data_IF_126437024521
#
_entry.id   IF_126437024521
#
_cell.length_a   1.000
_cell.length_b   1.000
_cell.length_c   1.000
_cell.angle_alpha   90.00
_cell.angle_beta   90.00
_cell.angle_gamma   90.00
#
_symmetry.space_group_name_H-M   'P 1'
#
loop_
_entity.id
_entity.type
_entity.pdbx_description
1 polymer ?
#
# COMPACT_ATOMS: atom_id res chain seq x y z
N UNK A 1 -8.76 28.06 51.88
CA UNK A 1 -8.42 27.41 51.27
C UNK A 1 -8.83 26.82 49.20
N UNK A 2 -9.24 27.81 49.17
CA UNK A 2 -9.66 27.82 47.60
C UNK A 2 -8.42 27.55 46.58
N UNK A 3 -7.41 28.31 46.40
CA UNK A 3 -6.70 28.65 45.68
C UNK A 3 -5.92 27.54 44.16
N UNK A 4 -5.90 26.59 45.09
CA UNK A 4 -4.99 25.41 44.89
C UNK A 4 -6.04 24.31 43.84
N UNK A 5 -7.63 24.82 44.05
CA UNK A 5 -7.83 23.69 42.98
C UNK A 5 -8.83 24.82 41.68
N UNK A 6 -8.38 25.68 41.91
CA UNK A 6 -8.62 26.78 40.78
C UNK A 6 -7.56 26.39 39.79
N UNK A 7 -6.35 26.86 39.72
CA UNK A 7 -4.95 26.47 39.53
C UNK A 7 -4.80 25.71 38.58
N UNK A 8 -5.28 24.49 39.47
CA UNK A 8 -5.65 22.66 38.92
C UNK A 8 -6.01 22.72 37.68
N UNK A 9 -7.63 23.15 37.39
CA UNK A 9 -8.56 22.86 36.50
C UNK A 9 -7.83 24.21 35.59
N UNK A 10 -7.35 25.09 35.53
CA UNK A 10 -6.90 26.40 34.37
C UNK A 10 -5.52 25.63 34.10
N UNK A 11 -4.57 24.53 34.79
CA UNK A 11 -3.48 23.83 34.00
C UNK A 11 -3.85 23.12 33.18
N UNK A 12 -5.19 22.00 33.45
CA UNK A 12 -5.84 20.91 32.52
C UNK A 12 -6.39 21.77 31.85
N UNK A 13 -7.03 22.70 31.61
CA UNK A 13 -7.83 23.72 30.30
C UNK A 13 -6.40 23.85 29.44
N UNK A 14 -5.11 24.30 29.87
CA UNK A 14 -4.49 25.05 29.15
C UNK A 14 -3.74 23.77 28.62
N UNK A 15 -3.82 22.33 29.28
CA UNK A 15 -2.56 21.32 28.86
C UNK A 15 -4.25 20.63 27.93
N UNK A 16 -5.24 21.23 27.51
CA UNK A 16 -6.35 20.50 26.81
C UNK A 16 -6.33 21.24 25.64
N UNK A 17 -6.26 22.56 25.65
CA UNK A 17 -5.87 23.46 24.33
C UNK A 17 -4.69 22.77 23.59
N UNK A 18 -3.67 23.14 24.24
CA UNK A 18 -2.47 22.43 23.91
C UNK A 18 -2.37 21.21 22.89
N UNK A 19 -3.14 20.06 23.51
CA UNK A 19 -3.34 18.93 22.83
C UNK A 19 -4.54 19.04 21.62
N UNK A 20 -5.40 19.94 21.78
CA UNK A 20 -6.13 19.95 20.64
C UNK A 20 -5.57 20.43 19.37
N UNK A 21 -4.53 21.74 19.95
CA UNK A 21 -3.93 22.53 18.99
C UNK A 21 -3.07 21.44 17.89
N UNK A 22 -2.16 20.80 18.99
CA UNK A 22 -1.34 19.76 18.24
C UNK A 22 -2.13 18.99 17.60
N UNK A 23 -3.06 18.46 17.90
CA UNK A 23 -4.46 17.59 17.18
C UNK A 23 -4.48 18.39 15.91
N UNK A 24 -4.70 19.58 15.69
CA UNK A 24 -5.09 20.06 14.82
C UNK A 24 -3.88 20.49 13.55
N UNK A 25 -2.55 20.09 14.42
CA UNK A 25 -1.30 20.57 13.62
C UNK A 25 -1.26 19.90 12.91
N UNK A 26 -1.10 18.11 13.82
CA UNK A 26 -1.15 16.99 13.27
C UNK A 26 -2.25 16.44 11.92
N UNK A 27 -3.49 16.79 11.80
CA UNK A 27 -4.59 16.78 10.99
C UNK A 27 -4.04 17.29 10.00
N UNK A 28 -3.67 19.16 9.79
CA UNK A 28 -3.43 19.53 8.80
C UNK A 28 -2.18 18.74 8.06
N UNK A 29 -1.18 18.30 8.81
CA UNK A 29 0.31 17.50 7.97
C UNK A 29 -0.33 16.82 7.59
N UNK A 30 -1.18 15.78 8.02
CA UNK A 30 -1.36 14.70 7.56
C UNK A 30 -2.04 14.78 5.86
N UNK A 31 -2.98 15.87 6.20
CA UNK A 31 -3.95 16.38 5.22
C UNK A 31 -2.88 16.61 3.85
N UNK A 32 -2.35 17.43 3.87
CA UNK A 32 -1.01 18.15 3.35
C UNK A 32 0.16 17.37 2.90
N UNK A 33 0.42 16.14 3.50
CA UNK A 33 1.23 14.74 3.49
C UNK A 33 0.57 13.43 2.67
N UNK A 34 -0.51 13.72 1.94
CA UNK A 34 -0.94 12.77 0.71
C UNK A 34 0.13 12.20 -0.16
N UNK A 35 1.77 12.30 0.36
CA UNK A 35 2.78 11.62 -0.38
C UNK A 35 3.79 11.38 0.66
N UNK A 36 3.87 9.71 0.32
CA UNK A 36 4.99 9.03 1.65
C UNK A 36 4.38 8.58 3.16
N UNK A 37 4.36 7.00 2.82
CA UNK A 37 4.11 6.29 4.05
C UNK A 37 3.15 6.53 4.82
N UNK A 38 1.59 7.04 4.33
CA UNK A 38 0.40 7.12 5.72
C UNK A 38 0.32 6.17 6.61
N UNK A 39 1.44 4.93 6.99
CA UNK A 39 1.17 4.53 8.54
C UNK A 39 1.80 5.28 9.80
N UNK A 40 2.86 6.15 9.23
CA UNK A 40 3.67 6.74 10.88
C UNK A 40 2.25 7.91 10.96
N UNK A 41 1.69 8.98 10.03
CA UNK A 41 0.57 9.87 10.40
C UNK A 41 -0.66 9.63 10.65
N UNK A 42 -0.72 8.58 10.63
CA UNK A 42 -1.91 7.84 11.39
C UNK A 42 -1.70 7.45 12.43
N UNK A 43 -0.61 6.55 12.99
CA UNK A 43 -0.57 6.00 13.80
C UNK A 43 -0.19 7.17 15.31
N UNK A 44 0.65 8.51 14.93
CA UNK A 44 0.63 9.89 15.34
C UNK A 44 -0.94 10.26 15.35
N UNK A 45 -1.91 10.66 14.99
CA UNK A 45 -2.89 10.94 14.73
C UNK A 45 -3.71 10.41 15.91
N UNK A 46 -3.61 8.92 15.96
CA UNK A 46 -4.37 8.18 17.14
C UNK A 46 -3.70 8.38 18.04
N UNK A 47 -2.34 8.58 18.78
CA UNK A 47 -1.91 8.58 19.88
C UNK A 47 -2.22 10.38 20.58
N UNK A 48 -2.36 10.97 19.51
CA UNK A 48 -3.17 12.57 20.10
C UNK A 48 -4.64 12.40 20.62
N UNK A 49 -5.66 11.58 19.63
CA UNK A 49 -6.46 11.35 19.80
C UNK A 49 -7.07 10.42 21.13
N UNK A 50 -5.81 9.71 21.37
CA UNK A 50 -6.19 9.07 22.85
C UNK A 50 -5.73 9.69 23.85
N UNK A 51 -4.62 11.00 23.87
CA UNK A 51 -4.07 11.99 24.68
C UNK A 51 -5.04 12.80 25.07
N UNK A 52 -5.73 13.13 23.82
CA UNK A 52 -6.82 14.09 24.65
C UNK A 52 -7.90 13.60 24.86
N UNK A 53 -8.63 12.42 24.72
CA UNK A 53 -9.76 11.77 25.39
C UNK A 53 -8.98 11.31 26.89
N UNK A 54 -7.76 11.05 27.30
CA UNK A 54 -7.18 11.20 28.36
C UNK A 54 -7.07 12.45 29.44
N UNK A 55 -7.07 13.29 28.71
CA UNK A 55 -7.42 14.74 29.54
C UNK A 55 -8.89 14.69 29.80
N UNK A 56 -9.97 14.85 29.03
CA UNK A 56 -10.71 14.99 28.93
C UNK A 56 -11.43 14.11 30.11
N UNK A 57 -11.37 12.79 30.17
CA UNK A 57 -12.30 11.95 31.68
C UNK A 57 -11.21 12.64 32.88
N UNK A 58 -9.66 13.36 32.97
CA UNK A 58 -9.16 13.44 34.03
C UNK A 58 -10.12 14.93 34.25
N UNK A 59 -10.07 15.78 33.69
CA UNK A 59 -11.01 16.70 33.99
C UNK A 59 -12.39 16.60 34.40
N UNK A 60 -13.13 15.89 33.83
CA UNK A 60 -14.54 14.73 34.51
C UNK A 60 -13.97 14.95 36.06
N UNK A 61 -12.64 13.90 36.37
CA UNK A 61 -12.53 13.80 37.73
C UNK A 61 -11.83 14.61 38.47
N UNK A 62 -11.54 15.98 38.21
CA UNK A 62 -10.96 16.99 38.90
C UNK A 62 -12.20 18.45 38.79
N UNK A 63 -12.86 18.20 39.69
CA UNK A 63 -14.08 18.98 39.87
C UNK A 63 -14.05 20.65 40.92
N UNK A 64 -14.59 21.55 40.12
CA UNK A 64 -14.71 22.91 40.71
C UNK A 64 -15.49 22.58 42.25
N UNK A 65 -15.43 23.66 43.25
CA UNK A 65 -16.77 23.49 43.80
C UNK A 65 -17.48 24.35 43.70
N UNK A 66 -17.68 24.80 42.36
CA UNK A 66 -18.76 26.14 41.94
C UNK A 66 -19.71 24.73 40.84
N UNK A 67 -20.95 24.41 41.38
CA UNK A 67 -21.43 23.74 40.63
C UNK A 67 -21.96 24.17 39.22
N UNK A 68 -21.93 25.52 39.11
CA UNK A 68 -22.62 26.20 37.72
C UNK A 68 -21.02 25.72 36.91
N UNK A 69 -20.21 26.05 37.00
CA UNK A 69 -18.52 25.80 36.23
C UNK A 69 -18.49 24.39 35.94
N UNK A 70 -18.91 23.57 37.13
CA UNK A 70 -19.00 22.09 36.68
C UNK A 70 -19.70 21.34 35.80
N UNK A 71 -21.09 22.01 35.75
CA UNK A 71 -21.78 21.51 34.78
C UNK A 71 -21.78 22.02 33.37
N UNK A 72 -21.05 23.07 33.16
CA UNK A 72 -20.72 23.49 32.17
C UNK A 72 -19.75 23.17 31.45
N UNK A 73 -18.46 22.42 32.46
CA UNK A 73 -16.90 22.10 32.21
C UNK A 73 -17.49 20.18 32.00
N UNK A 74 -18.29 19.62 32.39
CA UNK A 74 -18.76 18.71 32.38
C UNK A 74 -19.57 18.72 30.42
N UNK A 75 -20.58 19.09 30.43
CA UNK A 75 -21.16 19.23 29.25
C UNK A 75 -20.11 19.32 27.79
N UNK A 76 -18.81 20.40 28.04
CA UNK A 76 -18.18 20.83 26.92
C UNK A 76 -17.25 19.35 27.00
N UNK A 77 -17.03 18.96 27.85
CA UNK A 77 -16.20 17.69 28.22
C UNK A 77 -16.66 16.58 27.52
N UNK A 78 -18.44 16.46 27.78
CA UNK A 78 -19.16 15.29 26.89
C UNK A 78 -18.89 15.59 25.28
N UNK A 79 -19.72 16.78 25.27
CA UNK A 79 -19.18 17.02 23.65
C UNK A 79 -17.55 16.96 23.24
N UNK A 80 -16.83 17.19 23.47
CA UNK A 80 -15.70 16.61 22.61
C UNK A 80 -15.02 15.90 23.14
N UNK A 81 -15.38 14.99 24.02
CA UNK A 81 -15.50 13.07 23.92
C UNK A 81 -16.21 12.72 22.40
N UNK A 82 -17.52 13.00 22.59
CA UNK A 82 -18.18 12.66 20.84
C UNK A 82 -17.24 13.10 19.91
N UNK A 83 -17.14 14.32 19.68
CA UNK A 83 -16.70 14.75 18.83
C UNK A 83 -15.03 13.89 18.59
N UNK A 84 -14.47 13.23 19.18
CA UNK A 84 -13.21 12.91 19.72
C UNK A 84 -13.13 11.33 19.00
N UNK A 85 -14.32 10.67 19.65
CA UNK A 85 -15.18 9.14 19.68
C UNK A 85 -15.63 9.34 17.98
N UNK A 86 -15.83 10.34 17.40
CA UNK A 86 -16.71 10.61 16.26
C UNK A 86 -15.27 10.35 14.95
N UNK A 87 -14.14 11.36 15.34
CA UNK A 87 -13.04 11.35 14.60
C UNK A 87 -11.98 10.11 14.45
N UNK A 88 -11.70 9.54 16.30
CA UNK A 88 -11.28 8.38 16.13
C UNK A 88 -12.18 6.64 15.31
N UNK A 89 -13.85 6.83 14.91
CA UNK A 89 -13.98 6.20 14.41
C UNK A 89 -13.43 5.95 13.14
N UNK A 90 -13.87 7.39 12.32
CA UNK A 90 -13.42 7.66 11.14
C UNK A 90 -12.26 7.42 10.79
N UNK A 91 -11.30 7.89 11.44
CA UNK A 91 -9.68 7.43 10.78
C UNK A 91 -9.51 5.88 10.91
N UNK A 92 -10.03 5.43 11.92
CA UNK A 92 -9.94 4.07 11.75
C UNK A 92 -10.67 3.14 11.13
N UNK A 93 -11.45 4.02 10.47
CA UNK A 93 -12.17 3.13 8.91
C UNK A 93 -11.55 3.46 8.34
N UNK A 94 -11.13 4.42 7.52
CA UNK A 94 -10.34 5.00 6.50
C UNK A 94 -8.89 3.96 6.83
N UNK A 95 -8.57 4.11 7.70
CA UNK A 95 -7.00 3.38 7.82
C UNK A 95 -7.34 1.88 7.49
N UNK A 96 -8.76 1.15 7.55
CA UNK A 96 -9.02 0.10 7.32
C UNK A 96 -8.99 -0.03 5.69
N UNK A 97 -9.38 0.36 5.32
CA UNK A 97 -10.12 0.61 3.82
C UNK A 97 -8.48 0.81 2.80
N UNK A 98 -7.62 1.52 3.64
CA UNK A 98 -6.65 1.88 2.44
C UNK A 98 -6.01 1.16 2.83
N UNK A 99 -5.72 0.06 3.92
CA UNK A 99 -4.99 -1.24 4.01
C UNK A 99 -5.45 -2.30 3.29
N UNK A 100 -6.64 -2.64 3.45
CA UNK A 100 -7.12 -2.89 2.27
C UNK A 100 -6.52 -3.24 1.12
N UNK A 101 -6.76 -1.86 0.56
CA UNK A 101 -6.34 -1.87 -0.96
C UNK A 101 -5.36 -1.95 -1.23
N UNK A 102 -4.35 -1.26 -0.42
CA UNK A 102 -2.90 -1.68 -0.40
C UNK A 102 -2.25 -2.95 -0.73
N UNK A 103 -2.74 -4.43 0.18
CA UNK A 103 -3.30 -5.29 0.02
C UNK A 103 -3.34 -6.20 -1.68
N UNK A 104 -4.70 -5.59 -1.94
CA UNK A 104 -5.16 -5.62 -2.91
C UNK A 104 -3.95 -5.30 -4.02
N UNK A 105 -3.63 -4.18 -4.33
CA UNK A 105 -2.85 -3.43 -5.40
C UNK A 105 -1.19 -4.84 -5.05
N UNK A 106 -0.79 -4.81 -3.95
CA UNK A 106 0.27 -5.85 -3.88
C UNK A 106 0.09 -7.14 -4.65
N UNK A 107 -1.10 -7.93 -4.00
CA UNK A 107 -0.95 -8.89 -4.85
C UNK A 107 -1.45 -8.57 -6.65
N UNK A 108 -2.11 -8.16 -6.82
CA UNK A 108 -2.22 -7.53 -8.28
C UNK A 108 -0.40 -7.46 -9.42
N UNK A 109 -0.16 -6.43 -8.23
CA UNK A 109 1.71 -6.39 -9.13
C UNK A 109 2.55 -7.78 -8.90
N UNK A 110 1.93 -8.55 -8.03
CA UNK A 110 2.78 -10.09 -8.18
C UNK A 110 2.76 -10.34 -8.95
N UNK A 111 1.07 -10.74 -9.16
CA UNK A 111 0.94 -11.86 -10.26
C UNK A 111 0.85 -10.99 -11.91
N UNK A 112 1.18 -10.10 -11.84
CA UNK A 112 1.19 -8.96 -13.04
C UNK A 112 3.15 -9.73 -13.47
N UNK A 113 4.12 -9.24 -12.51
CA UNK A 113 5.17 -9.83 -12.20
C UNK A 113 5.48 -11.05 -12.62
N UNK A 114 4.72 -11.87 -12.35
CA UNK A 114 4.99 -13.17 -11.86
C UNK A 114 4.38 -14.05 -14.00
N UNK A 115 3.53 -12.93 -14.53
CA UNK A 115 3.03 -13.78 -15.53
C UNK A 115 3.74 -12.77 -16.98
N UNK A 116 4.85 -11.71 -16.21
CA UNK A 116 5.83 -11.19 -16.92
C UNK A 116 6.95 -12.28 -17.16
N UNK A 117 7.53 -12.69 -15.90
CA UNK A 117 8.61 -13.54 -16.24
C UNK A 117 7.97 -14.80 -16.66
N UNK A 118 6.88 -15.18 -17.08
CA UNK A 118 6.26 -16.48 -17.51
C UNK A 118 6.60 -16.22 -19.22
N UNK A 119 6.17 -15.29 -19.62
CA UNK A 119 6.16 -14.88 -21.13
C UNK A 119 7.76 -14.56 -21.05
N UNK A 120 8.68 -13.57 -20.36
CA UNK A 120 10.01 -13.85 -21.09
C UNK A 120 10.80 -15.15 -21.11
N UNK A 121 10.13 -16.42 -20.41
CA UNK A 121 10.85 -17.56 -20.32
C UNK A 121 9.95 -18.00 -21.59
N UNK A 122 8.77 -18.07 -22.08
CA UNK A 122 8.19 -18.63 -23.22
C UNK A 122 8.89 -18.14 -24.66
N UNK A 123 8.99 -16.62 -24.30
CA UNK A 123 10.11 -16.02 -25.75
C UNK A 123 11.33 -16.23 -25.70
N UNK A 124 11.77 -16.81 -24.91
CA UNK A 124 13.54 -17.53 -24.70
C UNK A 124 13.46 -19.00 -25.47
N UNK A 125 12.31 -19.95 -24.60
CA UNK A 125 12.42 -21.01 -25.36
C UNK A 125 11.36 -20.85 -26.64
N UNK A 126 10.63 -19.94 -27.04
CA UNK A 126 9.93 -19.85 -28.75
C UNK A 126 11.94 -19.71 -29.55
N UNK A 127 12.18 -18.42 -29.28
CA UNK A 127 13.29 -17.94 -29.99
C UNK A 127 14.58 -19.11 -30.26
N UNK A 128 14.31 -20.19 -28.91
CA UNK A 128 15.71 -21.60 -29.37
C UNK A 128 14.75 -22.24 -30.26
N UNK A 129 13.57 -22.50 -30.09
CA UNK A 129 12.37 -23.60 -31.05
C UNK A 129 13.13 -22.96 -32.72
N UNK A 130 12.84 -21.75 -32.41
CA UNK A 130 12.51 -20.84 -33.83
C UNK A 130 13.99 -21.13 -34.76
N UNK A 131 14.97 -21.15 -34.05
CA UNK A 131 16.69 -21.22 -34.41
C UNK A 131 16.82 -22.71 -34.52
N UNK A 132 16.32 -23.68 -33.72
CA UNK A 132 16.34 -25.14 -34.09
C UNK A 132 15.82 -25.16 -35.27
N UNK A 133 14.36 -25.02 -35.54
CA UNK A 133 13.63 -25.24 -37.35
C UNK A 133 14.53 -24.98 -38.15
N UNK A 134 15.15 -23.62 -38.26
CA UNK A 134 15.83 -22.82 -39.21
C UNK A 134 17.07 -24.04 -39.59
N UNK A 135 17.66 -24.03 -38.31
CA UNK A 135 18.78 -25.21 -38.79
C UNK A 135 18.35 -26.79 -39.29
N UNK A 136 17.53 -27.48 -38.76
CA UNK A 136 16.85 -28.41 -39.64
C UNK A 136 16.23 -28.32 -40.85
N UNK A 137 15.83 -26.76 -41.60
CA UNK A 137 15.09 -26.76 -42.46
C UNK A 137 16.61 -26.45 -43.16
N UNK A 138 17.92 -26.12 -43.22
CA UNK A 138 19.03 -25.92 -43.93
C UNK A 138 19.45 -26.87 -43.77
N UNK A 139 19.77 -28.16 -42.98
CA UNK A 139 19.76 -29.90 -43.19
C UNK A 139 19.11 -30.13 -44.20
N UNK A 140 18.10 -29.85 -44.20
CA UNK A 140 17.10 -30.50 -45.17
C UNK A 140 17.42 -29.72 -46.61
N UNK A 141 17.55 -29.20 -46.66
CA UNK A 141 17.59 -28.68 -47.55
C UNK A 141 19.02 -29.05 -48.67
N UNK A 142 20.36 -29.35 -48.04
CA UNK A 142 21.32 -29.98 -48.62
C UNK A 142 21.62 -30.82 -48.80
N UNK A 143 20.59 -32.45 -47.64
CA UNK A 143 20.28 -33.27 -47.82
C UNK A 143 19.63 -33.79 -49.05
N UNK A 144 18.60 -32.58 -49.51
CA UNK A 144 17.53 -32.79 -50.76
C UNK A 144 18.87 -32.39 -51.80
N UNK A 145 19.52 -31.35 -51.88
CA UNK A 145 20.71 -31.20 -53.03
C UNK A 145 21.71 -32.27 -53.59
N UNK A 146 22.02 -32.86 -52.18
CA UNK A 146 22.97 -33.87 -52.16
C UNK A 146 22.13 -35.60 -52.82
N UNK A 147 21.07 -35.33 -52.44
CA UNK A 147 19.98 -36.64 -52.72
C UNK A 147 19.48 -36.25 -54.67
N UNK A 148 19.77 -34.82 -55.03
CA UNK A 148 19.70 -34.99 -56.70
C UNK A 148 20.66 -35.10 -57.27
N UNK A 149 21.95 -34.69 -56.71
CA UNK A 149 23.10 -34.87 -57.74
C UNK A 149 23.44 -36.66 -57.56
N UNK A 150 23.04 -37.30 -56.39
CA UNK A 150 23.29 -38.65 -56.51
C UNK A 150 22.50 -39.38 -57.52
N UNK A 151 21.28 -39.24 -57.73
CA UNK A 151 20.32 -39.26 -58.37
C UNK A 151 20.48 -39.44 -60.27
N UNK A 152 21.04 -37.96 -60.17
CA UNK A 152 21.71 -37.25 -61.59
C UNK A 152 23.07 -38.17 -62.23
N UNK A 153 24.15 -38.71 -61.03
CA UNK A 153 24.89 -39.34 -61.21
C UNK A 153 24.73 -40.56 -61.69
N UNK A 154 23.72 -41.50 -60.83
CA UNK A 154 23.25 -42.97 -61.06
C UNK A 154 22.57 -42.86 -62.57
N UNK A 155 21.60 -42.02 -62.98
CA UNK A 155 20.82 -41.55 -64.30
C UNK A 155 22.50 -41.80 -65.28
N UNK A 156 23.71 -40.76 -65.55
CA UNK A 156 24.41 -40.97 -66.16
C UNK A 156 24.91 -42.18 -66.34
N UNK A 157 25.40 -42.89 -65.01
CA UNK A 157 26.22 -44.28 -65.26
C UNK A 157 25.80 -45.37 -65.48
N UNK A 158 24.01 -45.11 -66.02
CA UNK A 158 23.28 -45.85 -66.58
C UNK A 158 23.08 -45.56 -68.02
N UNK A 159 23.04 -44.68 -68.40
CA UNK A 159 23.55 -44.05 -69.98
C UNK A 159 24.79 -44.58 -69.77
N UNK A 160 25.84 -44.86 -69.17
CA UNK A 160 26.93 -45.29 -69.81
C UNK A 160 27.17 -46.86 -70.12
N UNK A 161 26.63 -47.40 -69.05
CA UNK A 161 26.65 -48.48 -69.16
C UNK A 161 25.76 -49.83 -70.12
N UNK A 162 24.87 -48.78 -70.76
CA UNK A 162 24.10 -49.43 -72.11
C UNK A 162 24.94 -49.02 -73.53
N UNK A 163 25.95 -47.87 -73.33
CA UNK A 163 26.40 -47.88 -74.66
C UNK A 163 27.55 -49.06 -74.70
#
# INVERSE_FOLDING_TARGET
QGEAGEHDFEHSLLSLEDSLQRLGATRASVVSEMNFDGESGHADLLKELNRARGTIAGLTLKQSDDLAIRCEAQQLAELRKEEIDALLENVTSQYTEISQLKGQVLKQQMSVQCEKERNEQLQRALGFHKAKVSSLEAVLLEHKDAASETAEMRQRLQETAEL
#
